data_IF_432342560522
#
_entry.id   IF_432342560522
#
_cell.length_a   1.000
_cell.length_b   1.000
_cell.length_c   1.000
_cell.angle_alpha   90.00
_cell.angle_beta   90.00
_cell.angle_gamma   90.00
#
_symmetry.space_group_name_H-M   'P 1'
#
loop_
_entity.id
_entity.type
_entity.pdbx_description
1 polymer ?
#
# COMPACT_ATOMS: atom_id res chain seq x y z
N UNK A 1 12.74 20.96 1.24
CA UNK A 1 12.75 19.79 1.90
C UNK A 1 11.44 19.43 2.73
N UNK A 2 10.49 18.57 2.35
CA UNK A 2 9.68 17.90 3.18
C UNK A 2 9.68 17.55 3.95
N UNK A 3 10.18 17.34 5.55
CA UNK A 3 10.08 16.36 6.84
C UNK A 3 9.25 15.35 6.44
N UNK A 4 9.36 14.66 6.53
CA UNK A 4 8.80 13.03 6.64
C UNK A 4 8.97 12.72 7.63
N UNK A 5 8.19 12.26 8.77
CA UNK A 5 7.67 11.84 9.95
C UNK A 5 6.52 11.16 9.57
N UNK A 6 7.31 9.66 9.44
CA UNK A 6 6.50 8.25 9.94
C UNK A 6 6.94 7.87 10.94
N UNK A 7 6.50 7.98 11.82
CA UNK A 7 7.08 7.60 13.00
C UNK A 7 7.57 5.84 13.40
N UNK A 8 6.17 5.25 12.38
CA UNK A 8 5.95 3.35 12.77
C UNK A 8 7.53 3.50 11.57
N UNK A 9 7.64 3.99 10.53
CA UNK A 9 9.10 3.48 10.11
C UNK A 9 10.64 4.01 10.46
N UNK A 10 10.09 4.81 10.96
CA UNK A 10 11.27 5.46 11.49
C UNK A 10 11.73 4.09 12.91
N UNK A 11 10.61 3.67 13.39
CA UNK A 11 11.17 2.33 14.35
C UNK A 11 11.68 1.39 13.59
N UNK A 12 10.67 1.02 12.36
CA UNK A 12 11.24 0.25 11.94
C UNK A 12 12.39 -0.10 11.28
N UNK A 13 13.32 1.26 10.71
CA UNK A 13 14.47 1.54 10.38
C UNK A 13 15.46 1.47 11.67
N UNK A 14 15.38 1.92 12.51
CA UNK A 14 15.76 1.51 14.04
C UNK A 14 16.20 0.64 14.29
N UNK A 15 15.53 -0.43 13.88
CA UNK A 15 15.41 -2.19 14.63
C UNK A 15 16.58 -3.02 13.35
N UNK A 16 16.69 -2.06 12.08
CA UNK A 16 17.57 -2.61 10.87
C UNK A 16 18.79 -2.14 11.30
N UNK A 17 19.38 -1.17 11.59
CA UNK A 17 20.39 -0.85 11.59
C UNK A 17 21.94 -1.67 11.93
N UNK A 18 21.52 -3.06 12.96
CA UNK A 18 22.28 -3.76 12.72
C UNK A 18 22.77 -4.60 11.27
N UNK A 19 22.65 -4.43 10.28
CA UNK A 19 23.37 -4.39 8.92
C UNK A 19 22.77 -5.81 8.52
N UNK A 20 21.76 -6.59 9.06
CA UNK A 20 21.42 -7.58 7.89
C UNK A 20 20.12 -7.11 6.94
N UNK A 21 19.81 -8.03 6.74
CA UNK A 21 18.65 -8.00 5.06
C UNK A 21 17.46 -7.87 6.20
N UNK A 22 16.60 -7.34 5.22
CA UNK A 22 15.34 -6.65 6.07
C UNK A 22 14.46 -7.86 6.89
N UNK A 23 14.36 -8.04 7.65
CA UNK A 23 13.52 -9.05 8.10
C UNK A 23 11.95 -9.59 7.30
N UNK A 24 11.42 -10.55 6.58
CA UNK A 24 10.45 -11.27 6.01
C UNK A 24 9.26 -10.34 6.35
N UNK A 25 8.78 -9.79 7.26
CA UNK A 25 7.63 -9.41 7.12
C UNK A 25 7.90 -7.86 6.85
N UNK A 26 8.70 -7.43 6.50
CA UNK A 26 8.98 -6.04 6.29
C UNK A 26 8.91 -6.34 4.69
N UNK A 27 9.02 -6.94 3.46
CA UNK A 27 8.88 -7.01 2.66
C UNK A 27 7.92 -6.93 2.09
N UNK A 28 6.67 -7.03 2.23
CA UNK A 28 5.19 -6.78 2.62
C UNK A 28 4.63 -5.76 3.93
N UNK A 29 4.99 -4.73 3.58
CA UNK A 29 4.75 -3.99 4.50
C UNK A 29 3.68 -3.39 4.50
N UNK A 30 2.68 -3.84 4.79
CA UNK A 30 0.91 -3.61 4.60
C UNK A 30 0.08 -4.99 5.40
N UNK A 31 -1.05 -4.60 5.66
CA UNK A 31 -2.08 -5.65 6.08
C UNK A 31 -1.83 -7.20 5.66
N UNK A 32 -2.25 -8.19 6.06
CA UNK A 32 -2.15 -9.51 5.36
C UNK A 32 -3.75 -9.97 4.78
N UNK A 33 -4.11 -10.89 3.72
CA UNK A 33 -5.41 -11.19 3.34
C UNK A 33 -5.13 -12.75 3.31
N UNK A 34 -6.36 -12.96 4.84
CA UNK A 34 -6.14 -14.10 5.66
C UNK A 34 -6.92 -15.08 4.80
N UNK A 35 -6.99 -16.61 4.78
CA UNK A 35 -7.60 -17.32 4.09
C UNK A 35 -9.06 -17.48 4.79
N UNK A 36 -10.52 -17.42 4.02
CA UNK A 36 -11.41 -17.30 5.35
C UNK A 36 -11.11 -19.25 5.89
N UNK A 37 -11.89 -18.87 7.19
CA UNK A 37 -11.54 -20.48 7.96
C UNK A 37 -10.86 -21.22 8.50
N UNK A 38 -9.30 -20.33 8.15
CA UNK A 38 -7.66 -20.80 8.89
C UNK A 38 -8.26 -20.14 9.94
N UNK A 39 -8.06 -20.81 11.67
CA UNK A 39 -7.38 -20.52 12.72
C UNK A 39 -6.27 -19.45 12.79
N UNK A 40 -6.62 -18.17 13.26
CA UNK A 40 -5.60 -17.29 12.84
C UNK A 40 -4.42 -18.10 13.53
N UNK A 41 -3.33 -17.90 13.58
CA UNK A 41 -2.10 -18.23 14.70
C UNK A 41 -1.43 -16.82 14.69
N UNK A 42 -0.53 -15.86 15.47
CA UNK A 42 -0.61 -14.93 15.33
C UNK A 42 1.27 -14.93 14.82
N UNK A 43 1.54 -16.21 14.18
CA UNK A 43 3.07 -16.20 13.64
C UNK A 43 3.41 -15.20 12.62
N UNK A 44 4.27 -14.86 12.76
CA UNK A 44 5.59 -13.59 11.64
C UNK A 44 5.45 -14.47 10.50
N UNK A 45 5.51 -15.72 10.13
CA UNK A 45 5.47 -16.42 9.08
C UNK A 45 3.70 -16.50 8.04
N UNK A 46 2.88 -16.90 9.28
CA UNK A 46 1.45 -16.54 8.66
C UNK A 46 0.89 -15.54 8.06
N UNK A 47 1.21 -14.27 8.84
CA UNK A 47 1.21 -13.31 8.83
C UNK A 47 2.03 -12.47 7.31
N UNK A 48 3.27 -13.25 6.62
CA UNK A 48 4.37 -12.84 5.97
C UNK A 48 3.36 -13.63 4.89
N UNK A 49 2.94 -14.67 4.82
CA UNK A 49 1.74 -15.48 3.87
C UNK A 49 0.32 -15.00 3.43
N UNK A 50 0.21 -14.08 4.65
CA UNK A 50 -1.17 -13.39 4.20
C UNK A 50 -0.75 -12.00 3.77
N UNK A 51 0.18 -11.23 3.65
CA UNK A 51 0.69 -10.42 3.30
C UNK A 51 1.08 -10.50 1.86
N UNK A 52 1.61 -11.55 1.15
CA UNK A 52 2.14 -11.59 0.13
C UNK A 52 0.36 -11.91 -0.97
N UNK A 53 -0.97 -12.90 -0.08
CA UNK A 53 -1.89 -13.12 -0.73
C UNK A 53 -2.36 -11.32 -0.87
N UNK A 54 -2.25 -10.36 -0.20
CA UNK A 54 -3.33 -9.29 -0.38
C UNK A 54 -2.30 -8.56 -1.72
N UNK A 55 -0.90 -8.67 -1.82
CA UNK A 55 -0.37 -7.99 -3.05
C UNK A 55 -0.45 -8.73 -3.93
N UNK A 56 -0.88 -10.25 -4.01
CA UNK A 56 -1.52 -10.63 -5.13
C UNK A 56 -2.96 -10.78 -5.50
N UNK A 57 -3.90 -10.43 -4.87
CA UNK A 57 -5.24 -9.91 -4.88
C UNK A 57 -4.80 -8.34 -5.25
N UNK A 58 -4.43 -7.69 -4.94
CA UNK A 58 -4.17 -6.57 -5.99
C UNK A 58 -3.26 -6.56 -7.53
N UNK A 59 -2.81 -7.34 -7.42
CA UNK A 59 -2.31 -7.83 -8.87
C UNK A 59 -3.13 -7.96 -10.02
N UNK A 60 -4.22 -9.10 -9.50
CA UNK A 60 -4.79 -10.05 -10.27
C UNK A 60 -6.26 -8.75 -10.50
N UNK A 61 -6.30 -7.58 -9.86
CA UNK A 61 -7.18 -6.45 -9.81
C UNK A 61 -6.49 -5.53 -10.82
N UNK A 62 -4.90 -5.23 -10.93
CA UNK A 62 -4.49 -4.65 -11.96
C UNK A 62 -4.27 -5.31 -13.08
N UNK A 63 -4.65 -6.67 -13.15
CA UNK A 63 -4.28 -7.32 -14.45
C UNK A 63 -3.41 -7.96 -15.11
N UNK A 64 -1.74 -7.45 -13.98
CA UNK A 64 -0.56 -8.16 -14.10
C UNK A 64 -0.60 -8.96 -14.47
N UNK A 65 0.52 -8.94 -16.39
CA UNK A 65 1.10 -9.96 -16.64
C UNK A 65 2.13 -9.79 -16.71
N UNK A 66 2.63 -10.85 -18.11
CA UNK A 66 4.28 -10.58 -18.51
C UNK A 66 4.44 -10.24 -19.21
N UNK A 67 5.47 -9.35 -19.29
CA UNK A 67 6.00 -8.35 -20.26
C UNK A 67 5.28 -6.60 -19.56
N UNK A 68 4.74 -6.53 -18.80
CA UNK A 68 3.91 -5.18 -18.13
C UNK A 68 4.76 -4.22 -17.71
N UNK A 69 4.39 -3.10 -17.87
CA UNK A 69 4.37 -1.94 -17.19
C UNK A 69 4.39 -1.81 -16.02
N UNK A 70 4.66 -1.58 -14.82
CA UNK A 70 4.65 -1.45 -13.72
C UNK A 70 5.24 -0.59 -12.69
N UNK A 71 4.19 0.74 -12.34
CA UNK A 71 5.18 1.89 -11.76
C UNK A 71 4.41 1.33 -9.81
N UNK A 72 4.93 1.42 -9.56
CA UNK A 72 4.94 1.11 -7.71
C UNK A 72 4.80 2.54 -6.64
N UNK A 73 4.22 2.93 -6.61
CA UNK A 73 3.98 4.22 -5.53
C UNK A 73 3.97 4.27 -4.33
N UNK A 74 4.51 4.40 -3.44
CA UNK A 74 4.84 4.24 -2.16
C UNK A 74 5.19 3.07 -1.94
N UNK A 75 6.40 2.26 -2.71
CA UNK A 75 6.90 0.77 -2.51
C UNK A 75 7.41 0.21 -1.73
N UNK A 76 7.59 1.15 -0.40
CA UNK A 76 8.29 0.80 0.57
C UNK A 76 9.86 0.09 0.56
N UNK A 77 9.58 -1.11 0.78
CA UNK A 77 11.31 -2.10 0.52
C UNK A 77 10.89 -2.91 -0.72
N UNK A 78 10.04 -2.73 -1.35
CA UNK A 78 9.89 -2.85 -2.71
C UNK A 78 9.23 -4.41 -2.46
N UNK A 79 8.82 -4.97 -1.82
CA UNK A 79 8.48 -6.36 -1.56
C UNK A 79 6.91 -6.49 -2.65
N UNK A 80 6.34 -5.42 -3.04
CA UNK A 80 5.59 -5.87 -4.28
C UNK A 80 6.18 -6.18 -5.36
N UNK A 81 6.94 -5.39 -5.65
CA UNK A 81 7.94 -5.34 -6.95
C UNK A 81 8.34 -6.51 -7.15
N UNK A 82 9.61 -7.26 -6.51
CA UNK A 82 10.11 -8.29 -5.62
C UNK A 82 9.06 -9.71 -6.38
N UNK A 83 7.81 -9.49 -5.71
CA UNK A 83 7.02 -10.37 -5.93
C UNK A 83 6.27 -10.48 -7.52
N UNK A 84 6.44 -9.53 -8.01
CA UNK A 84 6.04 -9.29 -9.49
C UNK A 84 7.29 -10.15 -10.09
N UNK A 85 8.53 -9.53 -9.95
CA UNK A 85 9.50 -10.25 -10.89
C UNK A 85 9.62 -11.74 -10.67
N UNK A 86 9.47 -12.69 -9.53
CA UNK A 86 9.23 -13.64 -9.16
C UNK A 86 8.23 -14.38 -9.91
N UNK A 87 6.90 -13.95 -10.67
CA UNK A 87 5.76 -14.57 -10.68
C UNK A 87 5.92 -14.19 -12.32
N UNK A 88 6.21 -13.05 -12.94
CA UNK A 88 5.95 -12.73 -14.43
C UNK A 88 7.23 -12.11 -15.06
N UNK A 89 7.05 -12.55 -16.47
CA UNK A 89 8.57 -12.65 -17.09
C UNK A 89 8.61 -11.10 -17.80
N UNK A 90 10.11 -10.74 -18.53
CA UNK A 90 9.84 -9.20 -19.29
C UNK A 90 9.24 -8.49 -18.38
N UNK A 91 8.85 -8.34 -17.57
CA UNK A 91 7.97 -6.74 -16.65
C UNK A 91 9.11 -5.63 -16.89
N UNK A 92 9.15 -4.72 -16.78
CA UNK A 92 9.72 -3.14 -16.56
C UNK A 92 9.20 -2.87 -15.41
N UNK A 93 9.19 -2.34 -14.14
CA UNK A 93 9.55 -2.49 -12.94
C UNK A 93 9.87 -1.56 -12.33
N UNK A 94 8.52 -0.23 -11.93
CA UNK A 94 9.26 1.10 -11.04
C UNK A 94 8.91 0.87 -9.93
N UNK A 95 9.50 1.01 -8.94
CA UNK A 95 9.35 1.60 -7.36
C UNK A 95 9.74 2.99 -7.65
N UNK A 96 8.46 3.71 -7.15
CA UNK A 96 8.60 5.06 -6.50
C UNK A 96 8.42 5.42 -5.01
N UNK A 97 8.87 5.89 -4.07
CA UNK A 97 8.81 6.41 -2.43
C UNK A 97 9.45 7.53 -2.37
N UNK A 98 8.58 8.21 -1.47
CA UNK A 98 9.42 9.47 -1.00
C UNK A 98 10.30 9.41 -0.26
N UNK A 99 10.49 8.39 0.46
CA UNK A 99 11.58 8.34 1.48
C UNK A 99 12.76 7.39 1.72
N UNK A 100 13.86 8.00 0.91
CA UNK A 100 15.15 7.81 0.46
C UNK A 100 15.66 6.89 1.29
N UNK A 101 15.76 6.45 2.58
CA UNK A 101 16.21 5.67 3.65
C UNK A 101 15.71 4.37 3.54
N UNK A 102 13.94 4.06 2.85
CA UNK A 102 13.19 2.55 2.23
C UNK A 102 14.29 2.24 1.12
N UNK A 103 14.22 3.24 0.27
CA UNK A 103 14.34 2.82 -1.07
C UNK A 103 15.74 2.04 -0.81
N UNK A 104 16.46 2.46 0.30
CA UNK A 104 18.30 2.07 0.70
C UNK A 104 18.30 0.75 0.96
N UNK A 105 17.02 0.58 1.63
CA UNK A 105 17.14 -1.18 2.16
C UNK A 105 16.69 -1.68 0.76
N UNK A 106 14.90 -1.18 0.19
CA UNK A 106 14.70 -2.10 -0.95
C UNK A 106 15.68 -2.04 -1.85
N UNK A 107 16.79 -1.44 -2.28
CA UNK A 107 17.91 -1.72 -2.91
C UNK A 107 18.33 -3.21 -2.77
N UNK A 108 18.70 -3.78 -1.01
CA UNK A 108 19.06 -4.79 -0.85
C UNK A 108 17.93 -6.16 -0.95
N UNK A 109 16.88 -5.81 -1.06
CA UNK A 109 15.84 -6.93 -1.12
C UNK A 109 15.68 -7.29 -2.42
N UNK A 110 16.21 -5.95 -3.49
CA UNK A 110 15.85 -6.63 -4.56
C UNK A 110 17.09 -6.67 -5.54
N UNK A 111 18.14 -5.76 -5.20
CA UNK A 111 19.89 -5.62 -5.78
C UNK A 111 20.23 -7.00 -5.87
N UNK A 112 19.93 -8.22 -5.18
CA UNK A 112 20.74 -9.59 -5.76
C UNK A 112 21.10 -10.06 -7.30
N UNK A 113 20.58 -9.74 -7.72
CA UNK A 113 20.22 -10.19 -9.40
C UNK A 113 19.91 -9.26 -10.61
N UNK A 114 20.31 -7.86 -10.58
CA UNK A 114 20.23 -7.07 -10.86
C UNK A 114 20.72 -7.33 -12.62
N UNK A 115 20.88 -8.13 -13.64
CA UNK A 115 21.46 -8.35 -14.71
C UNK A 115 19.84 -9.28 -15.48
N UNK A 116 19.90 -8.36 -15.95
CA UNK A 116 18.64 -8.81 -17.21
C UNK A 116 17.81 -7.70 -17.36
N UNK A 117 16.17 -8.04 -18.04
CA UNK A 117 15.37 -7.25 -18.19
C UNK A 117 14.27 -7.66 -17.40
N UNK A 118 14.46 -8.14 -16.13
CA UNK A 118 13.96 -7.87 -14.97
C UNK A 118 14.10 -7.11 -13.69
N UNK A 119 14.97 -6.09 -14.33
CA UNK A 119 15.47 -4.93 -13.13
C UNK A 119 14.50 -4.24 -12.52
N UNK A 120 14.40 -3.84 -11.03
CA UNK A 120 13.86 -3.06 -10.90
C UNK A 120 14.64 -1.70 -10.74
N UNK A 121 14.00 -0.72 -10.78
CA UNK A 121 14.22 0.47 -11.22
C UNK A 121 14.06 1.18 -9.73
N UNK A 122 14.46 1.88 -8.94
CA UNK A 122 14.20 2.49 -7.55
C UNK A 122 14.74 3.98 -7.67
N UNK A 123 13.43 5.00 -7.52
CA UNK A 123 13.20 6.09 -7.72
C UNK A 123 12.80 6.94 -6.65
N UNK A 124 13.37 8.12 -6.37
CA UNK A 124 12.84 8.93 -5.08
C UNK A 124 11.99 10.11 -5.52
N UNK A 125 10.69 9.90 -5.21
CA UNK A 125 9.91 10.88 -5.56
C UNK A 125 8.31 11.25 -4.87
N UNK A 126 7.94 12.43 -5.01
CA UNK A 126 6.11 12.58 -4.26
C UNK A 126 5.37 11.54 -5.56
N UNK A 127 4.05 10.87 -4.93
CA UNK A 127 3.10 10.21 -5.26
C UNK A 127 1.97 11.12 -5.81
N UNK A 128 2.50 12.35 -5.32
CA UNK A 128 1.24 13.57 -6.00
C UNK A 128 1.59 14.12 -7.45
N UNK A 129 3.43 13.96 -7.74
CA UNK A 129 4.07 14.50 -9.09
C UNK A 129 5.21 13.42 -9.48
N UNK A 130 4.30 12.49 -10.15
CA UNK A 130 5.24 10.96 -10.60
C UNK A 130 6.00 11.59 -11.60
N UNK A 131 7.49 11.40 -11.49
CA UNK A 131 8.94 11.82 -12.51
C UNK A 131 8.97 10.58 -13.43
N UNK A 132 7.60 10.35 -14.34
CA UNK A 132 7.60 9.32 -15.03
C UNK A 132 6.73 9.93 -15.83
N UNK A 133 7.35 9.79 -17.58
CA UNK A 133 6.31 9.94 -18.77
C UNK A 133 5.12 9.75 -18.95
N UNK A 134 4.39 10.58 -19.59
CA UNK A 134 2.94 10.93 -19.58
C UNK A 134 2.59 9.11 -20.60
N UNK A 135 1.79 8.76 -20.44
CA UNK A 135 1.21 7.11 -20.96
C UNK A 135 2.43 6.32 -21.29
N UNK A 136 3.20 5.46 -20.15
CA UNK A 136 4.28 4.79 -20.41
C UNK A 136 4.16 3.92 -19.45
N UNK A 137 3.24 3.86 -18.79
CA UNK A 137 2.64 2.54 -17.89
C UNK A 137 1.33 1.94 -18.51
N UNK A 138 1.77 0.60 -18.10
CA UNK A 138 0.16 -0.26 -18.34
C UNK A 138 -0.69 -0.22 -17.04
N UNK A 139 0.83 -0.48 -15.51
CA UNK A 139 -0.42 -0.65 -14.50
C UNK A 139 0.45 0.44 -12.81
N UNK A 140 -0.65 1.01 -12.57
CA UNK A 140 -0.15 2.15 -11.43
C UNK A 140 -0.39 1.69 -10.07
N UNK A 141 0.09 0.79 -9.20
CA UNK A 141 0.36 0.02 -8.28
C UNK A 141 0.31 1.49 -6.83
N UNK A 142 -0.85 1.55 -5.83
CA UNK A 142 -0.48 2.07 -4.34
C UNK A 142 -0.97 1.13 -3.58
N UNK A 143 -0.32 0.53 -2.74
CA UNK A 143 -0.54 -0.65 -1.78
C UNK A 143 -0.15 -0.19 -0.52
N UNK A 144 -1.29 0.08 0.42
CA UNK A 144 -1.40 0.98 1.55
C UNK A 144 -0.49 2.48 1.81
N UNK A 145 -0.79 3.10 1.10
CA UNK A 145 0.21 4.24 0.89
C UNK A 145 -1.03 5.78 0.65
N UNK A 146 -1.70 5.86 0.28
CA UNK A 146 -2.66 6.78 -0.29
C UNK A 146 -2.86 7.69 0.58
N UNK A 147 -2.90 7.13 1.66
CA UNK A 147 -3.41 7.79 2.80
C UNK A 147 -2.63 8.69 3.00
N UNK A 148 -1.27 8.79 3.00
CA UNK A 148 0.00 9.34 3.20
C UNK A 148 -0.09 10.58 2.54
N UNK A 149 -0.57 10.79 1.13
CA UNK A 149 -0.57 11.53 -0.28
C UNK A 149 -1.01 12.64 0.92
N UNK A 150 -0.68 14.06 0.34
CA UNK A 150 -1.17 14.79 0.76
C UNK A 150 -2.53 15.50 -0.25
N UNK A 151 -2.22 14.86 -1.70
CA UNK A 151 -3.69 14.57 -2.09
C UNK A 151 -3.99 13.62 -2.76
N UNK A 152 -5.14 13.24 -2.64
CA UNK A 152 -5.57 11.77 -3.51
C UNK A 152 -6.16 12.21 -5.02
N UNK A 153 -6.54 13.66 -5.24
CA UNK A 153 -6.95 13.41 -6.59
C UNK A 153 -6.00 14.41 -7.39
N UNK A 154 -4.39 14.66 -6.81
CA UNK A 154 -3.34 14.98 -7.69
C UNK A 154 -2.64 13.78 -7.81
N UNK A 155 -2.60 12.54 -7.28
CA UNK A 155 -2.30 11.28 -7.61
C UNK A 155 -3.00 10.16 -7.84
N UNK A 156 -4.27 10.50 -8.50
CA UNK A 156 -5.06 9.97 -9.18
C UNK A 156 -5.18 10.71 -10.77
N UNK A 157 -4.53 12.06 -11.07
CA UNK A 157 -4.54 12.75 -12.07
C UNK A 157 -3.60 12.67 -12.81
N UNK A 158 -2.56 12.04 -11.95
CA UNK A 158 -0.86 11.56 -12.25
C UNK A 158 -0.78 10.62 -12.68
N UNK A 159 -1.57 9.59 -12.06
CA UNK A 159 -1.48 8.25 -12.30
C UNK A 159 -2.16 8.02 -13.52
N UNK A 160 -2.86 8.85 -13.97
CA UNK A 160 -4.85 8.79 -15.04
C UNK A 160 -3.25 9.75 -16.46
N UNK A 161 -2.60 10.15 -15.88
CA UNK A 161 -1.45 10.99 -16.62
C UNK A 161 -0.54 9.82 -17.17
N UNK A 162 0.15 8.96 -16.75
CA UNK A 162 1.04 7.90 -16.79
C UNK A 162 0.82 6.72 -17.21
N UNK A 163 -0.34 6.40 -17.18
CA UNK A 163 -0.79 5.25 -17.85
C UNK A 163 -1.43 5.49 -18.87
N UNK A 164 -1.18 4.08 -19.89
CA UNK A 164 -1.87 4.18 -21.15
C UNK A 164 -3.19 4.37 -21.30
N UNK A 165 -3.69 4.71 -22.24
CA UNK A 165 -5.41 4.35 -22.49
C UNK A 165 -5.67 2.40 -22.17
N UNK A 166 -6.78 2.59 -20.90
CA UNK A 166 -7.10 1.72 -21.15
C UNK A 166 -6.20 0.71 -19.76
N UNK A 167 -5.30 1.41 -19.21
CA UNK A 167 -4.46 1.00 -18.29
C UNK A 167 -5.22 1.08 -16.53
N UNK A 168 -4.43 0.65 -16.25
CA UNK A 168 -5.12 -0.04 -14.72
C UNK A 168 -4.48 0.90 -12.94
N UNK A 169 -4.91 1.19 -12.62
CA UNK A 169 -4.76 1.82 -11.31
C UNK A 169 -5.04 1.31 -9.97
N UNK A 170 -4.37 -0.05 -9.35
CA UNK A 170 -5.05 -0.82 -8.40
C UNK A 170 -4.33 -0.37 -6.76
N UNK A 171 -5.19 -0.11 -5.52
CA UNK A 171 -4.56 0.04 -4.38
C UNK A 171 -5.45 -0.51 -3.57
N UNK A 172 -5.00 -0.39 -2.30
CA UNK A 172 -5.44 -1.27 -1.39
C UNK A 172 -5.66 0.65 -0.18
N UNK A 173 -6.11 0.59 0.77
CA UNK A 173 -6.49 1.76 1.66
C UNK A 173 -7.87 1.51 2.51
N UNK A 174 -7.58 2.06 3.36
CA UNK A 174 -8.54 2.03 4.57
C UNK A 174 -9.29 3.30 4.40
N UNK A 175 -11.14 2.80 4.05
CA UNK A 175 -12.08 3.57 3.77
C UNK A 175 -13.35 3.72 5.27
N UNK A 176 -13.95 5.04 4.98
CA UNK A 176 -14.61 4.67 6.25
C UNK A 176 -16.32 3.96 5.21
N UNK A 177 -16.90 3.15 6.18
CA UNK A 177 -18.23 2.75 5.57
C UNK A 177 -19.60 3.78 5.20
N UNK A 178 -20.01 3.68 4.31
CA UNK A 178 -21.45 4.68 3.95
C UNK A 178 -22.23 4.81 5.38
N UNK A 179 -22.23 6.17 6.11
CA UNK A 179 -22.73 6.61 6.80
C UNK A 179 -22.37 6.53 8.00
N UNK A 180 -20.94 5.98 8.55
CA UNK A 180 -19.88 6.16 9.63
C UNK A 180 -19.28 7.01 9.37
N UNK A 181 -19.25 8.08 8.93
CA UNK A 181 -18.32 9.45 8.23
C UNK A 181 -18.15 9.81 9.10
N UNK A 182 -19.59 10.58 9.99
CA UNK A 182 -19.31 11.54 11.51
C UNK A 182 -19.01 11.09 12.57
N UNK A 183 -19.35 9.81 12.41
CA UNK A 183 -18.83 8.83 13.78
C UNK A 183 -17.39 8.72 14.02
N UNK A 184 -16.83 7.76 12.65
CA UNK A 184 -15.71 7.57 12.86
C UNK A 184 -14.41 8.59 12.64
N UNK A 185 -15.20 9.84 11.63
CA UNK A 185 -14.11 10.79 11.91
C UNK A 185 -13.57 11.77 13.06
N UNK A 186 -14.43 11.61 14.13
CA UNK A 186 -14.15 12.05 15.37
C UNK A 186 -13.07 11.26 16.46
N UNK A 187 -13.55 10.08 16.21
CA UNK A 187 -12.73 8.90 16.79
C UNK A 187 -11.40 8.49 16.50
N UNK A 188 -10.84 8.68 14.96
CA UNK A 188 -9.83 8.68 14.45
C UNK A 188 -8.63 10.27 15.29
N UNK A 189 -9.43 11.01 15.20
CA UNK A 189 -8.92 12.24 15.99
C UNK A 189 -8.62 12.35 17.35
N UNK A 190 -9.47 11.20 17.60
CA UNK A 190 -9.05 11.38 19.55
C UNK A 190 -8.15 10.12 19.75
N UNK A 191 -7.80 8.94 18.51
CA UNK A 191 -6.81 8.81 18.94
C UNK A 191 -5.78 8.44 18.88
N UNK A 192 -4.92 9.37 18.58
CA UNK A 192 -3.62 9.63 18.35
C UNK A 192 -2.95 9.06 17.29
N UNK A 193 -3.46 8.25 16.74
CA UNK A 193 -3.21 7.71 15.21
C UNK A 193 -2.06 8.37 14.24
N UNK A 194 -2.65 9.72 13.82
CA UNK A 194 -1.52 10.43 13.42
C UNK A 194 0.06 10.63 14.29
N UNK A 195 0.00 10.11 15.64
CA UNK A 195 1.39 10.53 16.17
C UNK A 195 2.19 9.04 16.14
N UNK A 196 1.13 7.93 15.63
CA UNK A 196 2.35 6.87 15.50
C UNK A 196 2.14 6.85 13.57
N UNK A 197 1.39 6.68 12.83
CA UNK A 197 1.13 6.70 11.51
C UNK A 197 1.97 7.89 10.96
N UNK A 198 1.64 9.29 11.67
CA UNK A 198 2.19 10.52 10.82
C UNK A 198 0.90 11.10 10.10
N UNK A 199 1.31 12.13 9.69
CA UNK A 199 0.17 12.69 8.92
C UNK A 199 -0.78 11.68 7.40
N UNK A 200 -2.14 11.66 7.74
CA UNK A 200 -2.92 11.10 6.81
C UNK A 200 -3.91 12.70 6.76
N UNK A 201 -4.02 11.68 5.26
CA UNK A 201 -5.28 12.63 4.31
C UNK A 201 -6.66 11.97 5.16
N UNK A 202 -7.79 12.72 5.62
CA UNK A 202 -8.92 12.53 5.99
C UNK A 202 -9.48 11.36 5.16
N UNK A 203 -10.27 10.10 5.37
CA UNK A 203 -10.24 8.95 4.44
C UNK A 203 -11.59 9.16 3.19
N UNK A 204 -11.85 8.44 2.94
CA UNK A 204 -12.63 8.35 1.32
C UNK A 204 -13.68 7.15 1.89
N UNK A 205 -15.14 7.54 2.12
CA UNK A 205 -15.80 6.43 1.76
C UNK A 205 -15.65 5.12 0.18
N UNK A 206 -16.23 4.37 -0.19
CA UNK A 206 -16.41 3.78 -1.31
C UNK A 206 -16.63 4.39 -2.23
N UNK A 207 -17.98 4.88 -2.06
CA UNK A 207 -18.30 6.04 -3.10
C UNK A 207 -17.52 7.23 -3.13
N UNK A 208 -17.18 7.60 -2.18
CA UNK A 208 -15.74 8.57 -2.39
C UNK A 208 -14.75 8.19 -3.39
N UNK A 209 -14.10 7.01 -3.27
CA UNK A 209 -13.24 6.78 -4.18
C UNK A 209 -13.83 6.58 -5.86
N UNK A 210 -15.34 5.76 -6.09
CA UNK A 210 -15.36 6.23 -7.08
C UNK A 210 -15.79 7.59 -8.21
N UNK A 211 -16.44 8.55 -6.89
CA UNK A 211 -16.39 9.89 -7.29
C UNK A 211 -14.90 10.39 -8.17
N UNK A 212 -14.58 10.16 -7.02
CA UNK A 212 -12.78 10.93 -7.00
C UNK A 212 -12.17 10.02 -8.61
N UNK A 213 -12.26 9.09 -8.77
CA UNK A 213 -11.93 8.32 -9.94
C UNK A 213 -12.56 8.70 -11.10
N UNK A 214 -13.70 8.74 -11.01
CA UNK A 214 -14.66 9.45 -12.66
C UNK A 214 -14.08 10.95 -12.53
N UNK A 215 -14.08 11.88 -11.28
CA UNK A 215 -13.86 12.98 -11.66
C UNK A 215 -12.03 13.05 -12.18
N UNK A 216 -11.34 11.89 -12.16
CA UNK A 216 -9.89 12.05 -12.99
C UNK A 216 -9.62 10.97 -13.91
N UNK A 217 -10.70 10.63 -14.94
CA UNK A 217 -10.75 10.14 -16.14
C UNK A 217 -10.67 8.25 -16.18
N UNK A 218 -10.88 8.43 -14.32
CA UNK A 218 -11.31 6.83 -14.82
C UNK A 218 -12.55 6.25 -14.44
N UNK A 219 -12.72 4.49 -14.46
CA UNK A 219 -13.78 3.67 -14.43
C UNK A 219 -13.13 2.67 -13.44
N UNK A 220 -14.01 3.05 -12.15
CA UNK A 220 -14.25 1.83 -11.10
C UNK A 220 -14.18 0.76 -11.97
N UNK A 221 -13.53 -0.54 -11.74
CA UNK A 221 -13.51 -1.98 -11.91
C UNK A 221 -13.78 -2.96 -10.53
N UNK A 222 -13.07 -2.19 -9.94
CA UNK A 222 -13.37 -3.18 -8.54
C UNK A 222 -12.81 -2.49 -7.36
N UNK A 223 -14.08 -2.87 -6.34
CA UNK A 223 -14.59 -2.57 -4.80
C UNK A 223 -14.74 -3.82 -4.18
N UNK A 224 -13.27 -4.36 -3.24
CA UNK A 224 -13.52 -5.35 -2.50
C UNK A 224 -13.41 -5.45 -0.76
N UNK A 225 -14.40 -5.10 -0.58
CA UNK A 225 -13.87 -5.09 1.28
C UNK A 225 -13.55 -6.54 1.50
N UNK A 226 -11.88 -6.51 1.76
CA UNK A 226 -11.84 -7.37 2.53
C UNK A 226 -11.59 -7.17 3.91
N UNK A 227 -11.88 -6.78 4.54
CA UNK A 227 -12.05 -6.26 5.80
C UNK A 227 -12.00 -7.89 6.91
N UNK A 228 -12.75 -8.37 6.50
CA UNK A 228 -12.75 -9.44 7.56
C UNK A 228 -11.90 -10.42 7.33
N UNK A 229 -11.04 -10.68 6.63
CA UNK A 229 -10.14 -11.33 5.91
C UNK A 229 -8.76 -10.79 6.33
N UNK A 230 -8.62 -9.32 6.59
CA UNK A 230 -7.40 -8.69 7.11
C UNK A 230 -7.67 -8.54 9.01
N UNK A 231 -8.50 -9.24 9.73
CA UNK A 231 -8.60 -9.01 10.85
C UNK A 231 -7.47 -9.49 11.95
N UNK A 232 -7.01 -10.93 10.96
CA UNK A 232 -6.01 -11.72 11.67
C UNK A 232 -4.77 -11.14 11.79
N UNK A 233 -4.33 -10.07 11.03
CA UNK A 233 -3.15 -9.00 10.76
C UNK A 233 -2.86 -8.04 12.57
N UNK A 234 -4.12 -7.89 13.09
CA UNK A 234 -3.68 -7.47 14.31
C UNK A 234 -3.55 -7.88 15.54
N UNK A 235 -3.75 -9.51 15.67
CA UNK A 235 -2.91 -10.15 16.63
C UNK A 235 -1.18 -10.53 16.09
N UNK A 236 -0.95 -10.32 14.54
CA UNK A 236 0.19 -10.81 14.27
C UNK A 236 0.78 -9.02 14.60
N UNK A 237 1.01 -8.20 14.25
CA UNK A 237 1.32 -6.82 14.28
C UNK A 237 1.37 -6.65 16.03
N UNK A 238 0.45 -6.54 16.56
CA UNK A 238 0.59 -6.37 18.00
C UNK A 238 1.79 -7.80 19.07
N UNK A 239 2.10 -8.66 18.18
CA UNK A 239 3.16 -9.60 18.78
C UNK A 239 4.12 -8.96 18.32
N UNK A 240 4.50 -8.90 17.13
CA UNK A 240 5.54 -8.12 16.12
C UNK A 240 6.36 -6.52 17.18
N UNK A 241 5.31 -6.19 17.63
CA UNK A 241 5.20 -5.13 18.28
C UNK A 241 5.97 -4.47 19.85
N UNK A 242 5.31 -5.93 20.34
CA UNK A 242 5.90 -6.11 21.42
C UNK A 242 7.10 -6.72 21.35
N UNK A 243 7.23 -7.68 20.54
CA UNK A 243 8.81 -8.54 20.95
C UNK A 243 9.81 -7.23 20.17
N UNK A 244 9.47 -6.17 19.22
CA UNK A 244 10.47 -5.26 19.54
C UNK A 244 10.31 -3.92 20.18
N UNK A 245 9.51 -4.07 21.51
CA UNK A 245 9.39 -3.15 22.39
C UNK A 245 9.01 -2.23 22.03
N UNK A 246 7.88 -1.73 21.55
CA UNK A 246 7.22 -0.52 20.50
C UNK A 246 5.56 -0.52 21.32
N UNK A 247 5.71 -0.32 22.40
CA UNK A 247 4.52 0.21 22.72
C UNK A 247 3.40 1.04 22.23
N UNK A 248 3.67 1.97 21.58
CA UNK A 248 2.76 3.13 20.75
C UNK A 248 2.45 2.08 19.32
N UNK A 249 3.09 1.59 19.38
CA UNK A 249 2.64 0.50 17.98
C UNK A 249 1.90 -0.40 18.20
N UNK A 250 1.91 -1.25 19.10
CA UNK A 250 0.77 -1.92 19.82
C UNK A 250 -0.32 -0.78 20.52
N UNK A 251 -0.30 0.04 20.98
CA UNK A 251 -1.75 0.89 21.04
C UNK A 251 -2.34 1.19 20.51
N UNK A 252 -1.66 1.58 18.82
CA UNK A 252 -2.06 2.16 17.58
C UNK A 252 -2.69 0.61 16.95
N UNK A 253 -2.38 0.01 16.86
CA UNK A 253 -3.39 -1.67 16.30
C UNK A 253 -4.70 -1.91 17.10
N UNK A 254 -4.10 -1.23 18.29
CA UNK A 254 -5.27 -1.75 19.06
C UNK A 254 -6.44 -0.93 18.61
N UNK A 255 -6.27 0.05 18.94
CA UNK A 255 -7.60 1.53 18.08
C UNK A 255 -7.98 0.90 16.92
N UNK A 256 -7.04 1.29 15.85
CA UNK A 256 -7.40 0.73 14.70
C UNK A 256 -8.25 -0.51 14.42
N UNK A 257 -8.05 -1.92 15.19
CA UNK A 257 -8.52 -3.07 15.26
C UNK A 257 -9.93 -3.20 16.58
N UNK A 258 -9.95 -2.06 17.21
CA UNK A 258 -11.25 -1.54 17.68
C UNK A 258 -12.57 -0.96 16.55
N UNK A 259 -11.72 0.05 16.13
CA UNK A 259 -12.79 0.87 14.79
C UNK A 259 -13.24 -0.17 13.62
N UNK A 260 -11.99 -1.23 13.59
CA UNK A 260 -12.34 -2.04 12.36
C UNK A 260 -13.67 -3.30 12.69
N UNK A 261 -13.48 -3.80 14.02
CA UNK A 261 -14.47 -4.38 14.23
C UNK A 261 -16.01 -4.03 14.98
N UNK A 262 -15.85 -2.45 14.81
CA UNK A 262 -16.85 -1.34 15.04
C UNK A 262 -18.09 -1.24 13.70
N UNK A 263 -16.97 -2.03 12.48
CA UNK A 263 -17.31 -1.78 11.42
C UNK A 263 -17.35 -0.44 10.89
N UNK A 264 -16.94 0.95 11.69
CA UNK A 264 -17.08 1.71 10.72
C UNK A 264 -15.70 2.12 10.28
N UNK A 265 -14.58 1.29 9.74
CA UNK A 265 -13.33 1.41 9.28
C UNK A 265 -12.98 0.03 8.54
N UNK A 266 -12.60 -0.11 7.23
CA UNK A 266 -12.75 -1.01 6.50
C UNK A 266 -11.32 -1.08 5.91
N UNK A 267 -11.01 -1.86 4.75
CA UNK A 267 -10.10 -2.47 4.51
C UNK A 267 -10.09 -3.00 2.99
N UNK A 268 -10.15 -2.01 2.15
CA UNK A 268 -10.57 -2.42 0.87
C UNK A 268 -9.43 -2.43 -0.68
N UNK A 269 -9.82 -3.15 -1.45
CA UNK A 269 -9.10 -3.14 -2.40
C UNK A 269 -9.58 -3.28 -3.94
N UNK A 270 -9.06 -1.84 -4.16
CA UNK A 270 -10.08 -0.81 -5.67
C UNK A 270 -9.24 -0.83 -6.46
N UNK A 271 -10.14 -1.40 -7.31
CA UNK A 271 -9.07 -0.47 -8.89
C UNK A 271 -9.44 0.26 -10.21
N UNK A 272 -9.05 1.00 -10.64
CA UNK A 272 -9.48 1.86 -11.89
C UNK A 272 -9.10 1.72 -13.51
N UNK A 273 -9.83 1.79 -14.24
CA UNK A 273 -9.16 1.89 -15.63
C UNK A 273 -9.63 2.84 -16.00
N UNK A 274 -7.86 3.39 -16.34
CA UNK A 274 -8.03 4.34 -17.76
C UNK A 274 -8.96 4.79 -18.66
N UNK A 275 -10.03 6.04 -18.97
CA UNK A 275 -10.60 5.80 -19.49
C UNK A 275 -10.13 6.58 -20.72
N UNK A 276 -10.06 5.94 -22.60
CA UNK A 276 -9.36 6.25 -23.46
C UNK A 276 -10.03 7.21 -23.99
N UNK A 277 -10.68 8.17 -23.83
CA UNK A 277 -11.22 9.32 -24.06
C UNK A 277 -10.56 10.58 -23.00
N UNK A 278 -10.05 10.13 -22.05
CA UNK A 278 -9.80 11.20 -20.80
C UNK A 278 -8.81 12.24 -21.57
N UNK A 279 -8.62 13.38 -21.19
CA UNK A 279 -7.87 14.67 -22.11
C UNK A 279 -7.47 15.44 -20.29
#
# INVERSE_FOLDING_TARGET
MTVINFPYIDAEIEHMVGGGAPPDHLRHFHWGLFEQHTDPDDSTEHYVRAAAALTERILCAAGVGDGARVLDVGCGFAGTLDHIRCRNRGCRLVGLNIDLRQLRWARRVVGGNDRGHDAISLVTGDGCALPVAGASQDHVLAVECVFHFPSRKAFFRDAARVLEPGGTLALSDFVIADGALATVSGDVATLGLGEWFGRSAAPLTPAGYERLGRACGFEAILDDDVTPRTLPTYPALRRLYRESGTPEGVASIDAVEELARAGGWQYHVLAFRRRESWR
#
